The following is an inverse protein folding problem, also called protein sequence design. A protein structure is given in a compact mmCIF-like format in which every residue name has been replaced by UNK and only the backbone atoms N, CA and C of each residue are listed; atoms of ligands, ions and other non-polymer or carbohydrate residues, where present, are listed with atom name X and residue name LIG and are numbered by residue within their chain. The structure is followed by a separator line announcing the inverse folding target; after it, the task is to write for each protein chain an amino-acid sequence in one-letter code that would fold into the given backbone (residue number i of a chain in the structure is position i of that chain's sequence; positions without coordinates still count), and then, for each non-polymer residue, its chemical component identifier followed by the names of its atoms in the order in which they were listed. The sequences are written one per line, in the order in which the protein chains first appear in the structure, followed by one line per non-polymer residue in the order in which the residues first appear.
data_IF_669973375195
#
_entry.id   IF_669973375195
#
_cell.length_a   1.000
_cell.length_b   1.000
_cell.length_c   1.000
_cell.angle_alpha   90.00
_cell.angle_beta   90.00
_cell.angle_gamma   90.00
#
_symmetry.space_group_name_H-M   'P 1'
#
loop_
_entity.id
_entity.type
_entity.pdbx_description
1 polymer ?
#
# COMPACT_ATOMS: atom_id res chain seq x y z
N UNK A 1 5.70 -17.13 22.62
CA UNK A 1 6.99 -15.94 22.69
C UNK A 1 6.38 -15.39 21.90
N UNK A 2 7.41 -16.24 20.91
CA UNK A 2 7.69 -16.10 18.93
C UNK A 2 6.01 -15.97 18.39
N UNK A 3 5.21 -16.40 18.46
CA UNK A 3 4.08 -15.97 17.75
C UNK A 3 3.36 -14.80 18.06
N UNK A 4 3.58 -14.25 19.06
CA UNK A 4 3.00 -12.55 19.61
C UNK A 4 3.83 -11.70 18.57
N UNK A 5 5.04 -11.97 19.20
CA UNK A 5 6.22 -10.61 18.35
C UNK A 5 6.30 -10.95 16.89
N UNK A 6 6.09 -12.08 16.17
CA UNK A 6 5.81 -12.07 14.90
C UNK A 6 4.41 -11.19 14.16
N UNK A 7 3.07 -11.70 15.11
CA UNK A 7 2.21 -11.03 15.00
C UNK A 7 2.26 -9.47 15.36
N UNK A 8 2.63 -9.08 16.32
CA UNK A 8 3.08 -7.62 16.33
C UNK A 8 3.97 -7.07 15.40
N UNK A 9 4.73 -7.92 14.90
CA UNK A 9 5.62 -7.38 13.96
C UNK A 9 4.65 -7.06 12.26
N UNK A 10 3.92 -8.32 12.34
CA UNK A 10 3.01 -8.11 11.00
C UNK A 10 2.32 -6.90 11.28
N UNK A 11 2.02 -6.84 12.48
CA UNK A 11 0.78 -4.96 12.84
C UNK A 11 1.74 -4.17 12.70
N UNK A 12 3.13 -4.04 13.05
CA UNK A 12 4.22 -3.04 13.05
C UNK A 12 4.69 -3.07 11.32
N UNK A 13 4.10 -4.02 10.59
CA UNK A 13 4.65 -3.27 8.97
C UNK A 13 3.68 -2.48 8.34
N UNK A 14 3.76 -1.42 8.47
CA UNK A 14 3.03 0.03 8.49
C UNK A 14 3.03 -0.16 6.75
N UNK A 15 2.27 -1.04 5.92
CA UNK A 15 2.07 -0.21 4.46
C UNK A 15 2.76 0.69 4.32
N UNK A 16 3.33 0.33 3.04
CA UNK A 16 3.89 1.60 1.96
C UNK A 16 3.35 2.90 2.23
N UNK A 17 4.35 4.17 2.80
CA UNK A 17 3.69 5.51 2.93
C UNK A 17 3.02 5.80 1.22
N UNK A 18 1.78 6.77 1.27
CA UNK A 18 1.40 7.48 0.34
C UNK A 18 2.08 7.79 -0.75
N UNK A 19 3.03 8.51 -0.29
CA UNK A 19 4.11 9.23 -1.20
C UNK A 19 4.76 8.26 -1.73
N UNK A 20 5.28 7.46 -1.23
CA UNK A 20 6.67 6.31 -1.95
C UNK A 20 5.70 5.08 -2.86
N UNK A 21 4.30 4.99 -2.62
CA UNK A 21 3.30 4.69 -3.58
C UNK A 21 3.68 4.99 -5.02
N UNK A 22 3.66 6.30 -4.66
CA UNK A 22 2.99 7.38 -5.57
C UNK A 22 4.65 8.07 -6.23
N UNK A 23 5.79 7.74 -6.10
CA UNK A 23 6.93 7.07 -6.37
C UNK A 23 7.34 6.28 -7.47
N UNK A 24 6.55 4.88 -6.92
CA UNK A 24 6.90 4.33 -7.59
C UNK A 24 6.12 3.36 -8.40
N UNK A 25 4.36 3.94 -8.60
CA UNK A 25 3.60 4.05 -9.71
C UNK A 25 3.54 5.08 -10.30
N UNK A 26 3.97 6.13 -9.99
CA UNK A 26 3.65 7.21 -11.40
C UNK A 26 2.31 7.91 -10.46
N UNK A 27 1.30 7.00 -9.77
CA UNK A 27 0.18 7.75 -9.36
C UNK A 27 0.08 8.49 -8.73
N UNK A 28 -0.35 9.87 -9.10
CA UNK A 28 -0.26 10.97 -8.31
C UNK A 28 -0.83 11.23 -7.07
N UNK A 29 0.09 11.64 -5.87
CA UNK A 29 -0.39 11.47 -4.12
C UNK A 29 -1.63 12.01 -3.93
N UNK A 30 -2.56 12.89 -4.50
CA UNK A 30 -3.70 13.58 -4.29
C UNK A 30 -5.00 12.28 -5.52
N UNK A 31 -4.48 11.81 -6.40
CA UNK A 31 -5.41 10.57 -6.70
C UNK A 31 -5.56 9.41 -5.40
N UNK A 32 -3.96 9.23 -5.04
CA UNK A 32 -4.34 8.05 -3.99
C UNK A 32 -4.92 8.46 -2.70
N UNK A 33 -4.93 9.76 -2.42
CA UNK A 33 -5.75 10.31 -1.40
C UNK A 33 -7.03 10.30 -1.46
N UNK A 34 -7.28 10.48 -2.71
CA UNK A 34 -8.81 10.14 -3.08
C UNK A 34 -9.67 9.07 -2.99
N UNK A 35 -8.90 8.03 -3.77
CA UNK A 35 -8.68 6.93 -3.48
C UNK A 35 -8.95 5.74 -2.07
N UNK A 36 -8.73 6.43 -1.19
CA UNK A 36 -8.22 6.18 0.05
C UNK A 36 -9.69 6.41 0.82
N UNK A 37 -10.15 7.66 0.89
CA UNK A 37 -11.31 8.46 0.84
C UNK A 37 -12.52 7.90 -0.10
N UNK A 38 -12.54 6.78 -0.80
CA UNK A 38 -13.47 6.26 -1.35
C UNK A 38 -13.85 5.54 -0.54
N UNK A 39 -15.96 4.61 -0.63
CA UNK A 39 -16.41 3.91 0.03
C UNK A 39 -15.36 2.17 -0.17
N UNK A 40 -15.47 1.34 1.07
CA UNK A 40 -14.76 0.48 1.30
C UNK A 40 -15.01 -0.84 0.07
N UNK A 41 -16.38 -0.67 -0.72
CA UNK A 41 -16.81 -1.48 -1.20
C UNK A 41 -16.63 -1.52 -2.28
N UNK A 42 -16.20 0.11 -3.03
CA UNK A 42 -15.50 0.13 -4.35
C UNK A 42 -13.96 0.01 -4.82
N UNK A 43 -14.04 -0.29 -5.88
CA UNK A 43 -12.61 -0.89 -6.92
C UNK A 43 -11.52 0.06 -6.79
N UNK A 44 -12.03 1.31 -6.19
CA UNK A 44 -10.95 2.27 -6.01
C UNK A 44 -10.20 2.14 -4.81
N UNK A 45 -10.45 1.72 -3.38
CA UNK A 45 -10.44 1.69 -2.05
C UNK A 45 -9.61 0.27 -2.32
N UNK A 46 -10.34 -0.84 -2.99
CA UNK A 46 -9.48 -2.23 -2.97
C UNK A 46 -8.11 -1.81 -3.41
N UNK A 47 -7.79 -0.94 -4.27
CA UNK A 47 -6.96 -1.28 -5.40
C UNK A 47 -6.00 -0.09 -4.52
N UNK A 48 -6.68 0.75 -4.03
CA UNK A 48 -5.36 1.63 -3.17
C UNK A 48 -4.95 0.77 -1.83
N UNK A 49 -5.81 -0.26 -1.28
CA UNK A 49 -5.32 -1.07 -0.22
C UNK A 49 -4.75 -2.36 -0.68
N UNK A 50 -4.49 -2.77 -1.60
CA UNK A 50 -3.74 -3.47 -2.29
C UNK A 50 -2.27 -2.37 -2.52
N UNK A 51 -2.13 -1.67 -3.11
CA UNK A 51 -0.65 -0.77 -3.27
C UNK A 51 0.02 -0.84 -1.65
N UNK A 52 -1.02 -0.37 -0.80
CA UNK A 52 -0.65 -0.01 0.36
C UNK A 52 -0.12 -1.23 1.06
N UNK A 53 -0.67 -2.73 0.99
CA UNK A 53 -0.35 -3.62 1.45
C UNK A 53 0.92 -4.56 1.02
N UNK A 54 1.33 -4.14 -0.19
CA UNK A 54 1.98 -4.65 -1.49
C UNK A 54 3.63 -4.78 -0.77
N UNK A 55 4.15 -5.59 -1.23
CA UNK A 55 6.28 -5.74 -1.00
C UNK A 55 6.51 -4.44 -2.00
N UNK A 56 7.09 -3.50 -1.34
CA UNK A 56 7.88 -2.95 -2.32
C UNK A 56 8.70 -3.08 -3.34
N UNK A 57 9.52 -4.33 -2.90
CA UNK A 57 10.51 -4.71 -4.52
C UNK A 57 9.13 -5.48 -5.50
N UNK A 58 7.90 -5.59 -5.37
CA UNK A 58 6.84 -6.49 -5.98
C UNK A 58 6.73 -5.14 -7.06
N UNK A 59 6.68 -4.01 -6.20
CA UNK A 59 5.65 -2.80 -6.80
C UNK A 59 6.82 -2.34 -8.30
N UNK A 60 8.05 -2.59 -6.88
CA UNK A 60 9.31 -1.54 -8.32
C UNK A 60 9.45 -2.50 -9.62
N UNK A 61 9.57 -3.54 -9.15
CA UNK A 61 9.28 -4.94 -10.40
C UNK A 61 8.27 -4.62 -11.94
N UNK A 62 7.04 -4.14 -11.23
CA UNK A 62 6.46 -4.05 -12.20
C UNK A 62 5.37 -2.51 -12.70
N UNK A 63 6.49 -1.31 -12.02
CA UNK A 63 6.20 -0.24 -12.25
C UNK A 63 6.84 0.58 -12.60
N UNK A 64 8.43 -0.18 -12.36
CA UNK A 64 9.61 0.78 -13.03
C UNK A 64 10.56 -0.51 -13.61
N UNK A 65 10.24 -0.15 -15.01
CA UNK A 65 10.86 -1.31 -15.88
C UNK A 65 11.98 -0.24 -16.38
#
# INVERSE_FOLDING_TARGET
MESKKIMNEIKRKKGLSDKRISEITGIPYITLLQWKKTDKAKYRYKLYLYLKLSDESELMKNFIS
#
